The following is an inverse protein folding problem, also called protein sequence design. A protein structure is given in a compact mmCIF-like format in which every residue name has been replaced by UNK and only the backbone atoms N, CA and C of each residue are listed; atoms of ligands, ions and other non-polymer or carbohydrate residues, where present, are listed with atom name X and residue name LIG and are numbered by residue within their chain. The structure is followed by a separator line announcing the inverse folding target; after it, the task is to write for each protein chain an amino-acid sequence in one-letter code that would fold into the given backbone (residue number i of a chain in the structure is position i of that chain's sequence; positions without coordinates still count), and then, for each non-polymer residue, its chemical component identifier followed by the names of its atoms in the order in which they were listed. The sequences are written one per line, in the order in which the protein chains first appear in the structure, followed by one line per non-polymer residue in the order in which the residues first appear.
data_IF_019378701585
#
_entry.id   IF_019378701585
#
_cell.length_a   1.000
_cell.length_b   1.000
_cell.length_c   1.000
_cell.angle_alpha   90.00
_cell.angle_beta   90.00
_cell.angle_gamma   90.00
#
_symmetry.space_group_name_H-M   'P 1'
#
loop_
_entity.id
_entity.type
_entity.pdbx_description
1 polymer ?
#
# COMPACT_ATOMS: atom_id res chain seq x y z
N UNK A 1 -4.80 -7.48 6.88
CA UNK A 1 -4.36 -8.04 5.59
C UNK A 1 -2.97 -8.12 5.47
N UNK A 2 -2.02 -9.13 5.31
CA UNK A 2 -0.82 -8.75 4.70
C UNK A 2 -1.13 -8.32 2.89
N UNK A 3 -0.73 -6.88 2.53
CA UNK A 3 -0.40 -7.19 1.08
C UNK A 3 0.55 -7.84 0.00
N UNK A 4 -0.19 -8.66 -0.49
CA UNK A 4 -0.06 -10.06 -1.30
C UNK A 4 1.29 -9.16 -2.41
N UNK A 5 0.98 -8.09 -2.90
CA UNK A 5 2.38 -7.10 -3.85
C UNK A 5 3.51 -6.39 -2.93
N UNK A 6 3.33 -5.64 -2.13
CA UNK A 6 4.11 -4.76 -1.30
C UNK A 6 4.42 -5.04 0.20
N UNK A 7 5.71 -5.67 0.28
CA UNK A 7 5.98 -6.10 1.32
C UNK A 7 6.68 -4.74 2.46
N UNK A 8 5.50 -4.67 3.69
CA UNK A 8 5.61 -3.75 4.86
C UNK A 8 7.26 -4.20 5.43
N UNK A 9 8.35 -3.10 5.21
CA UNK A 9 9.64 -3.31 6.00
C UNK A 9 9.90 -2.09 7.60
N UNK A 10 8.73 -2.28 8.03
CA UNK A 10 8.62 -2.00 9.35
C UNK A 10 8.41 -3.40 9.91
N UNK A 11 8.62 -3.10 11.88
CA UNK A 11 8.29 -1.68 12.56
C UNK A 11 9.56 -0.48 12.24
N UNK A 12 9.46 0.81 12.30
CA UNK A 12 10.35 1.67 12.22
C UNK A 12 10.11 2.69 13.15
N UNK A 13 11.13 2.73 14.41
CA UNK A 13 10.74 3.94 15.56
C UNK A 13 10.82 5.08 14.43
N UNK A 14 9.13 5.79 15.42
CA UNK A 14 8.98 7.07 15.20
C UNK A 14 10.08 8.07 14.76
N UNK A 15 11.05 8.29 15.34
CA UNK A 15 12.27 9.31 14.84
C UNK A 15 13.39 8.87 13.94
N UNK A 16 13.47 7.63 13.89
CA UNK A 16 14.19 7.09 12.49
C UNK A 16 13.12 7.04 11.19
N UNK A 17 12.00 7.60 11.34
CA UNK A 17 10.98 7.49 10.42
C UNK A 17 10.86 9.15 9.63
N UNK A 18 10.60 9.98 10.13
CA UNK A 18 10.45 11.21 10.76
C UNK A 18 11.98 11.49 9.72
N UNK A 19 13.13 11.26 10.59
CA UNK A 19 14.42 11.49 10.35
C UNK A 19 14.44 11.16 8.37
N UNK A 20 13.93 9.51 8.13
CA UNK A 20 14.43 9.06 6.91
C UNK A 20 13.83 9.71 5.51
N UNK A 21 12.34 10.25 6.43
CA UNK A 21 11.52 11.05 5.39
C UNK A 21 11.81 12.64 5.34
N UNK A 22 12.42 12.95 6.18
CA UNK A 22 13.08 14.48 6.06
C UNK A 22 12.05 15.68 6.47
N UNK A 23 11.11 14.97 8.00
CA UNK A 23 10.25 15.82 8.55
C UNK A 23 10.80 16.31 9.62
N UNK A 24 9.88 16.62 10.01
CA UNK A 24 10.13 17.69 11.05
C UNK A 24 10.18 16.68 12.61
N UNK A 25 11.19 16.50 13.42
CA UNK A 25 11.52 15.24 14.37
C UNK A 25 10.36 15.79 15.88
N UNK A 26 9.50 15.17 16.30
CA UNK A 26 8.81 15.06 17.10
C UNK A 26 9.48 14.85 18.80
N UNK A 27 9.91 15.75 19.72
CA UNK A 27 10.93 15.38 20.78
C UNK A 27 10.88 14.15 21.37
N UNK A 28 8.98 14.67 21.84
CA UNK A 28 8.78 13.63 22.75
C UNK A 28 8.59 12.09 22.90
N UNK A 29 8.73 11.95 21.56
CA UNK A 29 8.55 9.76 21.37
C UNK A 29 9.46 9.44 20.94
N UNK A 30 10.86 9.10 21.32
CA UNK A 30 11.85 8.44 20.89
C UNK A 30 11.88 7.02 20.55
N UNK A 31 11.10 6.34 21.50
CA UNK A 31 11.09 4.99 21.23
C UNK A 31 9.68 4.10 20.44
N UNK A 32 8.69 4.81 20.20
CA UNK A 32 7.85 4.01 19.83
C UNK A 32 8.07 4.03 18.54
N UNK A 33 7.39 2.25 18.30
CA UNK A 33 7.54 1.83 16.96
C UNK A 33 6.31 1.84 16.21
N UNK A 34 6.08 2.28 14.86
CA UNK A 34 5.36 2.86 14.09
C UNK A 34 5.00 1.38 13.09
N UNK A 35 4.24 0.70 12.91
CA UNK A 35 4.36 -0.50 12.55
C UNK A 35 3.57 -0.50 10.91
N UNK A 36 2.83 0.32 10.95
CA UNK A 36 2.23 1.00 8.97
C UNK A 36 1.80 2.32 8.77
N UNK A 37 1.97 2.40 8.14
CA UNK A 37 1.31 3.54 7.47
C UNK A 37 0.04 3.42 7.11
N UNK A 38 -1.60 4.20 7.52
CA UNK A 38 -2.88 3.38 7.43
C UNK A 38 -3.75 4.89 6.57
N UNK A 39 -4.54 4.84 6.52
CA UNK A 39 -5.95 5.65 6.51
C UNK A 39 -6.39 6.00 7.80
N UNK A 40 -7.11 6.91 7.79
CA UNK A 40 -7.89 7.45 9.27
C UNK A 40 -8.88 5.96 9.72
N UNK A 41 -9.70 5.77 9.21
CA UNK A 41 -10.48 4.54 9.25
C UNK A 41 -10.22 3.17 9.99
N UNK A 42 -8.79 2.53 9.29
CA UNK A 42 -7.72 1.74 9.70
C UNK A 42 -6.83 1.72 10.33
N UNK A 43 -6.66 2.98 10.80
CA UNK A 43 -5.52 3.09 11.55
C UNK A 43 -5.34 2.62 13.28
N UNK A 44 -4.68 2.12 13.81
CA UNK A 44 -4.45 1.83 15.46
C UNK A 44 -3.23 2.71 15.62
N UNK A 45 -2.79 2.77 17.27
CA UNK A 45 -2.33 3.04 17.95
C UNK A 45 -0.67 2.65 17.74
N UNK A 46 -1.01 2.11 17.05
CA UNK A 46 1.04 1.35 15.87
C UNK A 46 1.05 1.88 14.86
N UNK A 47 0.54 2.42 14.37
CA UNK A 47 0.13 2.75 12.52
C UNK A 47 0.00 4.04 12.95
N UNK A 48 0.93 4.73 12.10
CA UNK A 48 0.55 6.63 11.36
C UNK A 48 -0.32 6.69 10.55
N UNK A 49 -0.92 7.74 10.25
CA UNK A 49 -2.10 8.05 9.52
C UNK A 49 -1.83 9.54 8.90
N UNK A 50 -2.76 10.15 8.18
CA UNK A 50 -2.43 11.27 7.54
C UNK A 50 -3.90 11.95 7.48
N UNK A 51 -4.33 13.19 7.67
CA UNK A 51 -4.99 13.82 7.69
C UNK A 51 -5.40 15.06 6.53
N UNK A 52 -5.52 15.14 5.68
CA UNK A 52 -5.13 16.22 4.35
C UNK A 52 -6.89 17.43 4.12
N UNK A 53 -7.70 16.98 4.21
CA UNK A 53 -8.91 17.62 3.52
C UNK A 53 -9.72 17.67 4.46
N UNK A 54 -10.40 18.85 5.48
CA UNK A 54 -11.42 18.99 6.34
C UNK A 54 -12.64 17.90 5.58
N UNK A 55 -13.16 17.55 4.72
CA UNK A 55 -13.94 16.66 4.28
C UNK A 55 -13.89 14.98 5.07
N UNK A 56 -12.58 14.70 5.78
CA UNK A 56 -12.35 13.57 6.32
C UNK A 56 -12.82 13.66 8.15
N UNK A 57 -13.08 14.81 8.32
CA UNK A 57 -13.30 15.76 9.77
C UNK A 57 -13.63 14.53 10.76
N UNK A 58 -14.72 13.91 10.78
CA UNK A 58 -15.30 12.84 11.05
C UNK A 58 -14.87 11.42 11.25
N UNK A 59 -13.69 11.14 10.19
CA UNK A 59 -12.63 10.51 10.64
C UNK A 59 -11.70 10.68 11.49
N UNK A 60 -11.53 11.56 10.96
CA UNK A 60 -10.08 11.95 11.56
C UNK A 60 -10.28 12.63 13.28
N UNK A 61 -11.49 12.83 13.57
CA UNK A 61 -12.28 13.13 15.27
C UNK A 61 -11.86 11.72 16.19
N UNK A 62 -12.23 10.63 15.25
CA UNK A 62 -12.04 9.36 15.69
C UNK A 62 -11.34 9.03 15.54
N UNK A 63 -10.65 8.97 15.24
CA UNK A 63 -8.99 8.23 14.79
C UNK A 63 -8.28 7.61 16.06
N UNK A 64 -7.86 6.54 16.15
CA UNK A 64 -7.39 5.34 17.29
C UNK A 64 -5.56 5.58 16.85
N UNK A 65 -4.86 6.79 15.75
CA UNK A 65 -3.90 6.50 15.50
C UNK A 65 -2.83 7.56 16.44
N UNK A 66 -1.73 7.46 17.45
CA UNK A 66 -0.73 8.06 18.21
C UNK A 66 -0.27 9.01 17.43
N UNK A 67 -0.31 8.78 16.01
CA UNK A 67 0.39 9.73 15.22
C UNK A 67 0.03 10.01 13.73
N UNK A 68 -0.15 11.22 13.78
CA UNK A 68 -1.03 11.67 11.97
C UNK A 68 -0.37 12.81 11.52
N UNK A 69 0.11 13.09 10.26
CA UNK A 69 0.31 13.73 9.67
C UNK A 69 -0.47 14.64 9.11
N UNK A 70 -0.83 16.02 9.62
CA UNK A 70 -1.80 16.75 9.22
C UNK A 70 -0.73 18.41 8.94
N UNK A 71 -1.82 19.18 8.38
CA UNK A 71 -1.42 20.68 8.19
C UNK A 71 -1.45 21.74 9.81
N UNK A 72 -1.06 22.87 9.81
CA UNK A 72 -1.70 23.80 11.27
C UNK A 72 -2.84 23.67 11.09
N UNK A 73 -3.72 24.24 10.10
CA UNK A 73 -4.81 24.21 9.68
C UNK A 73 -6.22 23.19 10.55
N UNK A 74 -5.74 22.05 10.13
CA UNK A 74 -6.39 20.67 10.44
C UNK A 74 -6.37 20.45 11.52
N UNK A 75 -5.19 20.60 12.76
CA UNK A 75 -4.76 19.92 13.86
C UNK A 75 -5.71 19.63 14.42
N UNK A 76 -6.47 21.00 15.10
CA UNK A 76 -7.70 21.35 15.79
C UNK A 76 -8.90 20.15 15.72
N UNK A 77 -9.24 19.10 14.48
CA UNK A 77 -10.03 18.28 14.23
C UNK A 77 -9.43 16.66 14.85
N UNK A 78 -7.90 16.32 15.24
CA UNK A 78 -7.72 15.56 15.73
C UNK A 78 -8.28 15.67 17.13
N UNK A 79 -7.75 14.10 17.46
CA UNK A 79 -8.14 14.29 19.09
C UNK A 79 -7.05 14.61 19.78
N UNK A 80 -6.68 14.85 21.18
CA UNK A 80 -6.14 15.00 22.10
C UNK A 80 -4.43 14.44 22.29
N UNK A 81 -5.18 13.25 22.41
CA UNK A 81 -3.64 11.85 22.72
C UNK A 81 -3.29 11.59 21.27
N UNK A 82 -4.05 11.98 20.25
CA UNK A 82 -3.25 11.78 19.00
C UNK A 82 -2.03 13.36 18.69
N UNK A 83 -0.52 12.32 18.65
CA UNK A 83 0.55 13.27 17.75
C UNK A 83 0.43 13.88 16.91
N UNK A 84 0.55 15.21 16.36
CA UNK A 84 0.40 15.83 15.04
C UNK A 84 1.66 16.18 14.65
N UNK A 85 1.60 15.54 13.29
CA UNK A 85 3.16 15.80 12.80
C UNK A 85 2.80 16.71 11.64
N UNK A 86 3.14 18.37 11.97
CA UNK A 86 2.90 19.14 11.10
C UNK A 86 3.43 19.41 9.69
N UNK A 87 3.07 19.63 8.67
CA UNK A 87 3.80 19.67 7.33
C UNK A 87 3.03 20.72 6.86
N UNK A 88 3.31 20.84 5.02
CA UNK A 88 2.83 21.67 4.38
C UNK A 88 2.24 21.35 3.41
N UNK A 89 2.62 20.34 3.13
CA UNK A 89 2.24 19.16 2.24
C UNK A 89 1.74 17.90 2.85
N UNK A 90 0.85 17.26 3.31
CA UNK A 90 0.40 16.20 3.87
C UNK A 90 0.67 15.04 2.81
N UNK A 91 0.39 15.11 1.18
CA UNK A 91 0.19 14.01 0.64
C UNK A 91 1.73 13.61 0.19
N UNK A 92 2.88 14.81 0.48
CA UNK A 92 4.20 14.50 0.10
C UNK A 92 4.53 13.77 1.17
N UNK A 93 3.91 14.06 2.53
CA UNK A 93 4.65 13.95 3.51
C UNK A 93 4.63 12.01 3.83
N UNK A 94 2.83 11.80 3.11
CA UNK A 94 2.32 10.56 3.59
C UNK A 94 3.06 9.82 1.98
N UNK A 95 3.48 10.07 0.99
CA UNK A 95 4.58 9.35 -0.27
C UNK A 95 5.31 9.14 0.67
N UNK A 96 6.26 9.89 1.31
CA UNK A 96 7.93 9.89 1.43
C UNK A 96 7.66 8.59 2.81
N UNK A 97 6.62 8.94 3.70
CA UNK A 97 6.58 7.75 5.05
C UNK A 97 6.43 6.55 4.65
N UNK A 98 5.36 6.06 3.27
CA UNK A 98 4.81 5.21 2.27
C UNK A 98 6.14 4.47 1.75
N UNK A 99 6.73 5.05 1.16
CA UNK A 99 8.46 4.80 0.64
C UNK A 99 9.28 4.25 1.29
N UNK A 100 9.35 4.41 2.35
CA UNK A 100 9.79 3.46 3.24
C UNK A 100 9.95 2.21 4.31
N UNK A 101 8.03 2.50 4.36
CA UNK A 101 7.72 0.83 4.54
C UNK A 101 7.33 0.21 3.55
N UNK A 102 7.28 0.32 2.03
CA UNK A 102 6.98 0.11 1.04
C UNK A 102 7.94 0.26 -0.27
N UNK A 103 9.59 0.19 -0.43
CA UNK A 103 10.06 0.86 -0.98
C UNK A 103 9.43 0.29 -2.78
N UNK A 104 9.17 -0.84 -2.53
CA UNK A 104 8.63 -1.49 -4.09
C UNK A 104 7.38 -1.20 -4.40
N UNK A 105 6.88 -0.25 -3.82
CA UNK A 105 5.30 0.69 -4.20
C UNK A 105 5.59 1.42 -5.22
N UNK A 106 6.55 1.71 -5.04
CA UNK A 106 7.56 3.57 -6.02
C UNK A 106 7.87 3.27 -7.30
N UNK A 107 8.17 2.32 -7.58
CA UNK A 107 8.90 1.73 -8.85
C UNK A 107 8.13 1.19 -9.51
N UNK A 108 7.80 1.05 -11.34
CA UNK A 108 6.90 0.43 -11.89
C UNK A 108 8.42 -0.77 -12.36
N UNK A 109 8.95 -1.13 -11.73
CA UNK A 109 9.55 -2.37 -12.33
C UNK A 109 8.70 -3.40 -12.57
N UNK A 110 8.91 -3.80 -14.36
CA UNK A 110 8.19 -4.91 -14.69
C UNK A 110 8.82 -6.22 -13.48
N UNK A 111 7.25 -7.36 -13.82
CA UNK A 111 7.88 -8.34 -13.11
C UNK A 111 9.00 -9.36 -14.04
N UNK A 112 9.75 -9.20 -13.45
CA UNK A 112 11.22 -10.38 -13.77
C UNK A 112 10.94 -11.92 -13.80
N UNK A 113 9.91 -12.19 -12.81
CA UNK A 113 9.28 -13.75 -12.87
C UNK A 113 8.13 -13.86 -14.12
N UNK A 114 8.05 -12.82 -14.53
CA UNK A 114 7.25 -13.22 -16.23
C UNK A 114 7.56 -14.19 -17.05
N UNK A 115 6.86 -15.62 -17.32
CA UNK A 115 7.52 -16.30 -17.79
C UNK A 115 6.20 -16.59 -19.28
N UNK A 116 7.03 -17.34 -20.33
CA UNK A 116 5.76 -17.73 -21.50
C UNK A 116 5.02 -18.66 -20.75
N UNK A 117 3.86 -19.10 -21.24
CA UNK A 117 3.04 -20.28 -19.76
C UNK A 117 3.06 -21.07 -20.33
N UNK A 118 3.14 -22.26 -19.01
CA UNK A 118 3.14 -23.98 -19.27
C UNK A 118 1.53 -24.19 -18.77
N UNK A 119 1.28 -24.22 -20.07
CA UNK A 119 -0.16 -24.70 -19.94
C UNK A 119 -0.48 -25.99 -19.26
N UNK A 120 0.02 -26.73 -18.88
CA UNK A 120 0.25 -27.68 -17.77
C UNK A 120 -0.05 -27.45 -16.34
N UNK A 121 0.46 -26.04 -15.78
CA UNK A 121 0.39 -26.15 -14.64
C UNK A 121 -1.17 -25.83 -14.43
N UNK A 122 -2.39 -25.25 -15.30
CA UNK A 122 -3.39 -24.74 -15.13
C UNK A 122 -4.35 -25.67 -16.22
N UNK A 123 -4.38 -26.96 -14.89
CA UNK A 123 -5.70 -28.08 -15.32
C UNK A 123 -6.80 -27.63 -15.54
N UNK A 124 -7.30 -26.21 -14.82
CA UNK A 124 -8.59 -26.04 -14.93
C UNK A 124 -9.27 -25.33 -16.48
N UNK A 125 -10.09 -25.85 -17.17
CA UNK A 125 -10.65 -25.11 -18.25
C UNK A 125 -10.75 -23.16 -18.37
N UNK A 126 -9.10 -23.73 -18.68
CA UNK A 126 -8.74 -21.33 -18.92
C UNK A 126 -8.02 -21.60 -20.27
N UNK A 127 -8.75 -21.07 -21.16
CA UNK A 127 -8.15 -20.35 -22.30
C UNK A 127 -7.29 -19.59 -22.36
N UNK A 128 -6.23 -19.48 -23.58
CA UNK A 128 -4.95 -18.68 -23.20
C UNK A 128 -4.98 -18.30 -24.86
N UNK A 129 -4.75 -17.03 -25.20
CA UNK A 129 -4.11 -16.13 -26.61
C UNK A 129 -2.62 -16.81 -26.88
N UNK A 130 -1.67 -16.22 -27.65
CA UNK A 130 -0.81 -16.29 -27.80
C UNK A 130 0.18 -14.89 -27.27
N UNK A 131 1.41 -15.61 -26.98
CA UNK A 131 2.28 -14.74 -26.33
C UNK A 131 1.46 -13.86 -24.79
N UNK A 132 0.96 -14.66 -24.01
CA UNK A 132 0.72 -14.92 -22.52
C UNK A 132 1.79 -15.09 -21.75
N UNK A 133 1.74 -13.97 -20.81
CA UNK A 133 3.20 -14.50 -19.48
C UNK A 133 2.58 -14.05 -18.38
N UNK A 134 3.37 -14.98 -17.89
CA UNK A 134 2.46 -15.44 -16.35
C UNK A 134 3.46 -15.25 -15.22
N UNK A 135 3.62 -14.03 -14.41
CA UNK A 135 4.98 -14.30 -12.95
C UNK A 135 4.22 -15.00 -12.00
N UNK A 136 4.89 -15.34 -10.99
CA UNK A 136 5.07 -16.20 -9.79
C UNK A 136 4.08 -15.76 -9.30
N UNK A 137 3.59 -17.28 -8.60
CA UNK A 137 2.04 -17.17 -7.47
C UNK A 137 0.90 -16.83 -7.93
N UNK A 138 0.81 -16.10 -9.25
CA UNK A 138 -0.42 -16.70 -10.02
C UNK A 138 -1.60 -17.53 -9.85
N UNK A 139 -2.57 -17.13 -9.85
CA UNK A 139 -3.79 -18.29 -9.53
C UNK A 139 -4.66 -17.70 -10.12
N UNK A 140 -5.41 -18.85 -11.49
CA UNK A 140 -6.63 -18.52 -12.23
C UNK A 140 -7.50 -19.21 -12.34
N UNK A 141 -8.83 -18.85 -11.85
CA UNK A 141 -9.99 -19.88 -11.91
C UNK A 141 -10.19 -20.21 -12.59
N UNK A 142 -11.30 -21.14 -12.84
CA UNK A 142 -12.11 -22.20 -13.72
C UNK A 142 -12.72 -21.29 -14.86
N UNK A 143 -12.80 -21.52 -15.89
CA UNK A 143 -14.13 -20.95 -17.10
C UNK A 143 -12.81 -19.83 -17.52
N UNK A 144 -12.06 -19.41 -17.62
CA UNK A 144 -11.28 -17.77 -17.72
C UNK A 144 -10.85 -18.15 -19.32
N UNK A 145 -10.93 -16.37 -19.78
CA UNK A 145 -10.22 -16.29 -20.87
C UNK A 145 -9.06 -15.79 -20.94
N UNK A 146 -7.85 -15.55 -21.35
CA UNK A 146 -6.61 -14.52 -21.38
C UNK A 146 -6.30 -14.40 -22.94
N UNK A 147 -6.51 -13.20 -23.09
CA UNK A 147 -6.26 -12.72 -24.68
C UNK A 147 -4.96 -12.66 -24.63
N UNK A 148 -5.01 -12.52 -26.55
CA UNK A 148 -3.20 -12.25 -26.90
C UNK A 148 -1.92 -10.97 -25.94
N UNK A 149 -1.02 -11.50 -26.17
CA UNK A 149 -0.05 -10.02 -25.85
C UNK A 149 -0.48 -9.64 -24.19
N UNK A 150 -0.88 -10.65 -23.53
CA UNK A 150 -1.19 -10.22 -21.74
C UNK A 150 -0.51 -10.77 -20.94
N UNK A 151 -0.23 -9.83 -20.20
CA UNK A 151 1.08 -9.99 -18.96
C UNK A 151 0.35 -9.91 -17.42
N UNK A 152 0.31 -11.21 -17.02
CA UNK A 152 -0.64 -11.54 -15.64
C UNK A 152 1.07 -11.53 -14.45
N UNK A 153 1.06 -10.11 -14.04
CA UNK A 153 2.08 -10.39 -13.02
C UNK A 153 2.44 -11.22 -11.64
N UNK A 154 2.80 -11.24 -10.97
CA UNK A 154 3.47 -12.04 -10.10
C UNK A 154 1.95 -11.70 -8.91
N UNK A 155 1.59 -12.88 -7.93
CA UNK A 155 0.95 -12.87 -7.06
C UNK A 155 -0.62 -12.58 -7.53
N UNK A 156 -0.98 -12.45 -8.58
CA UNK A 156 -2.30 -12.02 -9.07
C UNK A 156 -3.44 -13.29 -8.80
N UNK A 157 -4.50 -13.03 -8.26
CA UNK A 157 -5.53 -13.97 -8.03
C UNK A 157 -6.88 -13.21 -9.25
N UNK A 158 -7.37 -14.11 -10.27
CA UNK A 158 -8.47 -14.15 -10.89
C UNK A 158 -9.48 -15.38 -10.65
N UNK A 159 -10.28 -14.73 -10.30
CA UNK A 159 -11.74 -15.68 -10.10
C UNK A 159 -11.72 -16.64 -11.01
N UNK A 160 -13.16 -17.18 -11.03
CA UNK A 160 -13.90 -17.92 -11.66
C UNK A 160 -14.50 -17.19 -12.59
N UNK A 161 -14.79 -17.89 -14.09
CA UNK A 161 -15.62 -16.70 -15.09
C UNK A 161 -15.13 -15.96 -15.82
N UNK A 162 -13.60 -15.41 -15.45
CA UNK A 162 -13.47 -14.26 -16.02
C UNK A 162 -12.90 -14.21 -17.29
N UNK A 163 -13.15 -12.90 -18.23
CA UNK A 163 -12.29 -12.43 -19.18
C UNK A 163 -11.39 -11.41 -19.52
N UNK A 164 -10.15 -11.84 -19.76
CA UNK A 164 -9.22 -10.78 -19.97
C UNK A 164 -9.07 -10.40 -21.42
N UNK A 165 -9.16 -9.34 -22.07
CA UNK A 165 -8.81 -9.01 -23.21
C UNK A 165 -7.68 -9.37 -24.02
N UNK A 166 -7.41 -9.28 -25.23
CA UNK A 166 -5.91 -8.74 -25.68
C UNK A 166 -5.47 -7.51 -25.87
N UNK A 167 -4.04 -7.46 -25.83
CA UNK A 167 -3.82 -6.09 -25.56
C UNK A 167 -2.94 -6.02 -26.57
#
# INVERSE_FOLDING_TARGET
MNNPFFKNKGPFKIDKLLKLSSLKRVNKFKNINIHDIKDLSTSRSKDITFFHSKKYFNLASKTKSLFCITTENLKNYLPDDCNKIIVDNVLIATAKITKIFYPDSVSDDFDTTSKNINKTSFKKKVKFGKNVLIGKNVKIGKNCSIGHNSIIEKNVIIGNNCSIGSN
#
